data_IF_440462221106
#
_entry.id   IF_440462221106
#
_cell.length_a   1.000
_cell.length_b   1.000
_cell.length_c   1.000
_cell.angle_alpha   90.00
_cell.angle_beta   90.00
_cell.angle_gamma   90.00
#
_symmetry.space_group_name_H-M   'P 1'
#
loop_
_entity.id
_entity.type
_entity.pdbx_description
1 polymer ?
#
# COMPACT_ATOMS: atom_id res chain seq x y z
N UNK A 1 2.51 -15.64 2.43
CA UNK A 1 1.51 -16.75 3.08
C UNK A 1 0.16 -16.09 3.22
N UNK A 2 -0.88 -16.40 2.69
CA UNK A 2 -2.41 -15.70 2.85
C UNK A 2 -3.33 -16.68 3.53
N UNK A 3 -2.68 -17.69 4.36
CA UNK A 3 -3.58 -18.60 5.01
C UNK A 3 -4.15 -17.87 6.21
N UNK A 4 -3.84 -16.95 6.59
CA UNK A 4 -4.34 -16.20 7.60
C UNK A 4 -5.23 -15.43 7.18
N UNK A 5 -5.35 -14.93 6.01
CA UNK A 5 -6.35 -13.96 4.79
C UNK A 5 -7.34 -14.57 5.05
N UNK A 6 -7.62 -15.70 4.00
CA UNK A 6 -8.50 -16.94 3.70
C UNK A 6 -9.35 -17.29 4.54
N UNK A 7 -8.19 -17.55 5.44
CA UNK A 7 -9.33 -18.17 7.38
C UNK A 7 -10.28 -17.05 7.21
N UNK A 8 -9.90 -15.78 7.47
CA UNK A 8 -10.47 -14.61 8.14
C UNK A 8 -12.05 -14.06 7.15
N UNK A 9 -11.33 -14.67 5.97
CA UNK A 9 -13.01 -14.54 4.68
C UNK A 9 -13.79 -15.29 4.66
N UNK A 10 -13.60 -16.81 5.53
CA UNK A 10 -14.22 -17.99 5.83
C UNK A 10 -14.81 -17.42 7.13
N UNK A 11 -14.50 -17.35 7.92
CA UNK A 11 -15.00 -16.61 9.17
C UNK A 11 -15.89 -15.41 8.82
N UNK A 12 -15.48 -14.92 8.49
CA UNK A 12 -16.49 -13.34 7.76
C UNK A 12 -17.61 -13.93 6.98
N UNK A 13 -17.32 -14.93 5.78
CA UNK A 13 -18.55 -15.36 5.26
C UNK A 13 -19.76 -15.40 6.39
N UNK A 14 -19.74 -16.04 7.28
CA UNK A 14 -20.61 -17.20 8.13
C UNK A 14 -21.23 -15.82 8.84
N UNK A 15 -20.70 -14.56 9.26
CA UNK A 15 -21.23 -13.88 9.82
C UNK A 15 -22.03 -12.60 8.69
N UNK A 16 -22.14 -12.63 7.69
CA UNK A 16 -22.46 -11.46 6.97
C UNK A 16 -24.00 -11.42 7.12
N UNK A 17 -24.54 -10.65 7.13
CA UNK A 17 -25.80 -10.03 7.49
C UNK A 17 -26.11 -8.79 6.54
N UNK A 18 -27.18 -8.90 5.83
CA UNK A 18 -27.14 -8.04 4.91
C UNK A 18 -26.01 -7.71 3.91
N UNK A 19 -25.95 -6.29 3.40
CA UNK A 19 -25.47 -5.69 2.67
C UNK A 19 -23.73 -5.48 3.59
N UNK A 20 -22.79 -6.44 2.86
CA UNK A 20 -21.49 -5.88 3.64
C UNK A 20 -20.41 -5.66 2.77
N UNK A 21 -19.20 -4.65 3.18
CA UNK A 21 -17.92 -3.91 2.55
C UNK A 21 -17.41 -4.48 3.50
N UNK A 22 -16.57 -5.84 2.76
CA UNK A 22 -15.11 -6.59 3.29
C UNK A 22 -14.02 -6.07 2.53
N UNK A 23 -13.06 -5.47 3.44
CA UNK A 23 -11.98 -4.10 3.11
C UNK A 23 -10.68 -5.37 3.22
N UNK A 24 -9.94 -5.63 2.27
CA UNK A 24 -8.35 -5.98 2.62
C UNK A 24 -7.34 -4.56 2.74
N UNK A 25 -6.74 -4.35 3.35
CA UNK A 25 -6.21 -3.85 4.06
C UNK A 25 -4.37 -4.04 4.39
N UNK A 26 -4.30 -5.60 4.43
CA UNK A 26 -3.13 -6.14 4.52
C UNK A 26 -2.42 -6.38 2.78
N UNK A 27 -1.35 -6.27 3.29
CA UNK A 27 -0.40 -5.95 1.98
C UNK A 27 -1.03 -7.82 0.93
N UNK A 28 -1.45 -7.85 0.03
CA UNK A 28 -1.79 -9.08 -0.19
C UNK A 28 -1.50 -9.06 -1.98
N UNK A 29 -1.01 -10.12 -2.05
CA UNK A 29 -0.42 -10.08 -4.06
C UNK A 29 -1.76 -10.26 -4.69
N UNK A 30 -1.22 -9.64 -5.83
CA UNK A 30 -2.80 -9.42 -6.68
C UNK A 30 -3.78 -10.10 -7.31
N UNK A 31 -4.65 -9.82 -7.63
CA UNK A 31 -5.99 -10.90 -7.40
C UNK A 31 -6.32 -11.79 -6.25
N UNK A 32 -5.35 -11.41 -5.12
CA UNK A 32 -6.17 -11.89 -3.43
C UNK A 32 -7.30 -11.49 -3.38
N UNK A 33 -7.84 -10.31 -3.50
CA UNK A 33 -8.89 -9.45 -3.18
C UNK A 33 -10.39 -10.79 -4.20
N UNK A 34 -10.15 -11.18 -5.52
CA UNK A 34 -10.90 -11.99 -5.91
C UNK A 34 -10.79 -13.32 -5.27
N UNK A 35 -9.81 -13.64 -4.94
CA UNK A 35 -9.94 -15.49 -3.99
C UNK A 35 -10.86 -15.36 -3.29
N UNK A 36 -10.54 -14.02 -1.87
CA UNK A 36 -11.39 -14.00 -1.03
C UNK A 36 -12.77 -13.43 -1.40
N UNK A 37 -13.09 -13.21 -2.70
CA UNK A 37 -14.35 -13.17 -3.22
C UNK A 37 -14.83 -14.42 -3.34
N UNK A 38 -13.93 -15.11 -3.94
CA UNK A 38 -14.44 -16.40 -4.19
C UNK A 38 -14.72 -17.48 -2.94
N UNK A 39 -13.74 -17.54 -1.92
CA UNK A 39 -14.40 -18.21 -0.94
C UNK A 39 -15.51 -17.54 0.07
N UNK A 40 -15.73 -16.55 0.57
CA UNK A 40 -16.64 -15.89 0.66
C UNK A 40 -18.01 -16.62 -0.03
N UNK A 41 -18.24 -16.43 -1.55
CA UNK A 41 -19.35 -16.66 -2.15
C UNK A 41 -19.09 -18.32 -2.45
N UNK A 42 -18.48 -18.94 -2.24
CA UNK A 42 -18.28 -20.69 -2.02
C UNK A 42 -19.17 -20.87 -0.87
N UNK A 43 -18.56 -20.16 0.65
CA UNK A 43 -19.60 -20.41 1.47
C UNK A 43 -20.63 -19.60 1.45
N UNK A 44 -20.94 -18.71 1.34
CA UNK A 44 -22.36 -18.27 1.53
C UNK A 44 -22.41 -17.45 0.05
N UNK A 45 -23.32 -18.36 -0.44
CA UNK A 45 -23.75 -17.78 -1.95
C UNK A 45 -24.60 -16.68 -2.10
N UNK A 46 -25.43 -16.68 -0.64
CA UNK A 46 -26.92 -15.92 -0.82
C UNK A 46 -26.28 -14.61 -0.19
N UNK A 47 -25.30 -14.26 -0.05
CA UNK A 47 -25.20 -13.59 0.92
C UNK A 47 -24.53 -12.04 0.20
N UNK A 48 -25.36 -10.76 0.54
CA UNK A 48 -24.70 -9.38 -0.24
C UNK A 48 -23.14 -9.14 -0.26
N UNK A 49 -22.73 -8.67 -0.73
CA UNK A 49 -21.00 -8.34 -0.06
C UNK A 49 -20.23 -7.66 -1.63
N UNK A 50 -19.12 -7.41 -0.88
CA UNK A 50 -18.57 -6.89 -2.20
C UNK A 50 -17.28 -6.60 -1.39
N UNK A 51 -16.24 -7.46 -1.85
CA UNK A 51 -14.56 -7.41 -1.15
C UNK A 51 -13.95 -6.04 -2.06
N UNK A 52 -13.07 -4.81 -1.45
CA UNK A 52 -12.54 -3.70 -1.62
C UNK A 52 -11.03 -4.00 -0.83
N UNK A 53 -10.43 -3.35 -1.89
CA UNK A 53 -8.61 -3.25 -1.19
C UNK A 53 -8.29 -2.33 -0.93
N UNK A 54 -7.89 -1.99 0.00
CA UNK A 54 -7.31 -0.64 0.59
C UNK A 54 -5.71 -0.99 1.18
N UNK A 55 -4.82 -0.86 0.71
CA UNK A 55 -3.69 -0.93 1.17
C UNK A 55 -3.14 0.12 2.02
N UNK A 56 -2.38 0.22 3.17
CA UNK A 56 -2.18 0.86 4.00
C UNK A 56 -0.58 1.05 3.23
N UNK A 57 -0.19 2.75 3.52
CA UNK A 57 1.46 3.25 3.24
C UNK A 57 1.93 4.06 4.50
N UNK A 58 1.78 3.43 5.98
CA UNK A 58 2.32 3.86 7.03
C UNK A 58 4.06 3.59 7.14
N UNK A 59 4.53 4.36 7.57
CA UNK A 59 5.60 4.08 8.33
C UNK A 59 5.67 3.39 9.78
N UNK A 60 6.61 2.42 9.96
CA UNK A 60 7.12 1.97 11.38
C UNK A 60 7.33 3.27 12.32
N UNK A 61 7.19 3.28 13.16
CA UNK A 61 7.32 4.39 13.98
C UNK A 61 6.46 6.16 13.86
N UNK A 62 6.11 6.10 12.85
CA UNK A 62 5.17 7.33 12.53
C UNK A 62 3.57 6.95 12.78
N UNK A 63 3.09 5.34 12.39
CA UNK A 63 1.92 4.64 12.36
C UNK A 63 0.76 5.64 12.53
N UNK A 64 0.68 6.39 13.72
CA UNK A 64 -0.36 7.21 14.04
C UNK A 64 -0.15 8.70 13.68
N UNK A 65 0.42 9.02 12.76
CA UNK A 65 0.34 10.57 12.16
C UNK A 65 0.19 10.08 10.22
N UNK A 66 1.04 9.13 10.06
CA UNK A 66 0.69 8.90 8.68
C UNK A 66 -0.56 8.20 8.11
N UNK A 67 -1.93 7.54 9.45
CA UNK A 67 -2.77 7.13 9.72
C UNK A 67 -3.92 8.42 9.67
N UNK A 68 -3.29 9.58 10.61
CA UNK A 68 -4.12 10.89 10.39
C UNK A 68 -4.13 11.90 9.37
N UNK A 69 -2.92 11.74 8.87
CA UNK A 69 -2.48 12.64 7.95
C UNK A 69 -1.66 12.02 6.56
N UNK A 70 -2.12 11.37 5.85
CA UNK A 70 -1.82 10.45 5.07
C UNK A 70 -1.64 11.27 3.54
N UNK A 71 -0.11 10.81 3.28
CA UNK A 71 -0.24 11.23 1.69
C UNK A 71 -1.40 11.41 0.45
N UNK A 72 -2.28 10.11 0.73
CA UNK A 72 -3.47 9.81 0.12
C UNK A 72 -3.96 8.59 0.30
N UNK A 73 -5.24 8.39 -0.08
CA UNK A 73 -5.86 6.78 0.15
C UNK A 73 -6.30 6.19 -0.68
N UNK A 74 -5.97 5.17 -0.97
CA UNK A 74 -6.18 4.36 -2.15
C UNK A 74 -7.37 3.13 -2.04
N UNK A 75 -8.48 3.17 -3.04
CA UNK A 75 -9.13 2.10 -2.83
C UNK A 75 -9.99 1.54 -3.94
N UNK A 76 -9.52 0.58 -3.91
CA UNK A 76 -10.23 -0.52 -5.37
C UNK A 76 -11.24 -1.22 -5.01
N UNK A 77 -11.90 -0.81 -5.95
CA UNK A 77 -13.47 -1.62 -5.93
C UNK A 77 -14.31 -0.95 -7.33
N UNK A 78 -14.74 -1.81 -8.01
CA UNK A 78 -15.85 -1.86 -9.35
C UNK A 78 -17.57 -1.58 -8.27
N UNK A 79 -17.55 -1.56 -7.26
CA UNK A 79 -19.27 -1.78 -6.55
C UNK A 79 -19.18 -0.63 -6.16
N UNK A 80 -20.42 0.30 -6.84
CA UNK A 80 -20.67 2.16 -6.33
C UNK A 80 -21.62 1.71 -4.87
N UNK A 81 -21.58 0.59 -4.42
CA UNK A 81 -22.33 0.35 -3.17
C UNK A 81 -21.01 0.21 -2.07
N UNK A 82 -20.36 0.13 -2.71
CA UNK A 82 -18.76 -0.20 -1.91
C UNK A 82 -18.23 1.41 -1.87
N UNK A 83 -18.71 1.79 -3.41
CA UNK A 83 -17.36 3.30 -3.12
C UNK A 83 -18.60 4.28 -2.31
N UNK A 84 -19.17 4.16 -2.37
CA UNK A 84 -20.17 5.07 -1.43
C UNK A 84 -19.97 4.60 0.09
N UNK A 85 -19.87 3.68 0.66
CA UNK A 85 -19.62 3.51 1.82
C UNK A 85 -18.49 3.77 2.55
N UNK A 86 -17.07 3.34 1.60
CA UNK A 86 -16.09 4.20 1.68
C UNK A 86 -15.47 5.28 1.66
N UNK A 87 -16.48 6.38 1.03
CA UNK A 87 -16.55 7.84 0.96
C UNK A 87 -16.96 8.24 2.42
N UNK A 88 -17.68 7.33 2.97
CA UNK A 88 -18.70 7.75 4.05
C UNK A 88 -17.36 7.93 5.14
N UNK A 89 -16.95 6.72 4.94
CA UNK A 89 -15.76 6.33 6.26
C UNK A 89 -14.75 7.37 6.35
N UNK A 90 -13.93 7.81 5.03
CA UNK A 90 -12.55 8.85 4.81
C UNK A 90 -13.77 10.04 4.78
N UNK A 91 -14.98 10.28 4.74
CA UNK A 91 -15.01 11.74 5.41
C UNK A 91 -14.62 12.47 5.95
N UNK A 92 -13.98 11.90 7.54
CA UNK A 92 -13.07 13.24 8.17
C UNK A 92 -11.87 12.98 7.48
N UNK A 93 -10.85 12.65 6.87
CA UNK A 93 -9.54 12.61 6.16
C UNK A 93 -9.89 13.62 4.71
N UNK A 94 -11.11 13.71 4.41
CA UNK A 94 -11.24 14.53 3.44
C UNK A 94 -11.04 16.30 3.23
N UNK A 95 -11.83 16.52 5.00
CA UNK A 95 -11.63 17.38 5.87
C UNK A 95 -10.45 18.14 5.98
N UNK A 96 -9.05 17.43 5.77
CA UNK A 96 -7.70 17.86 5.98
C UNK A 96 -7.30 17.51 4.26
N UNK A 97 -8.12 17.94 3.47
CA UNK A 97 -7.77 17.61 1.58
C UNK A 97 -6.48 16.33 1.45
N UNK A 98 -6.82 15.43 2.01
CA UNK A 98 -6.39 13.85 1.92
C UNK A 98 -6.97 13.22 0.55
N UNK A 99 -5.79 13.21 -0.31
CA UNK A 99 -6.42 13.09 -1.60
C UNK A 99 -7.17 11.11 -1.61
N UNK A 100 -8.33 11.48 -2.10
CA UNK A 100 -9.06 9.64 -2.35
C UNK A 100 -8.45 9.22 -3.37
N UNK A 101 -8.29 8.17 -3.67
CA UNK A 101 -7.72 7.51 -5.05
C UNK A 101 -8.83 6.26 -5.26
N UNK A 102 -9.86 6.47 -6.37
CA UNK A 102 -10.94 5.48 -6.24
C UNK A 102 -10.43 4.84 -7.62
N UNK A 103 -9.98 3.39 -7.96
CA UNK A 103 -9.58 2.29 -8.81
C UNK A 103 -10.23 1.08 -8.73
N UNK A 104 -9.64 0.75 -9.67
CA UNK A 104 -10.10 -1.23 -9.54
C UNK A 104 -9.19 -1.97 -8.75
N UNK A 105 -10.06 -2.90 -8.70
CA UNK A 105 -9.47 -3.69 -7.09
C UNK A 105 -7.62 -4.50 -7.17
N UNK A 106 -7.20 -4.73 -8.53
CA UNK A 106 -6.49 -5.39 -8.73
C UNK A 106 -4.93 -4.31 -8.76
N UNK A 107 -5.64 -3.50 -9.39
CA UNK A 107 -5.34 -1.83 -9.70
C UNK A 107 -4.74 -1.39 -8.36
N UNK A 108 -5.44 -1.41 -7.25
CA UNK A 108 -4.96 -0.74 -6.03
C UNK A 108 -3.91 -1.68 -5.35
N UNK A 109 -4.46 -3.15 -5.07
CA UNK A 109 -3.26 -4.21 -5.33
C UNK A 109 -2.13 -3.72 -5.93
N UNK A 110 -1.69 -3.43 -6.82
CA UNK A 110 -0.41 -3.72 -7.27
C UNK A 110 0.48 -1.70 -7.30
N UNK A 111 -0.77 -0.80 -6.86
CA UNK A 111 -0.32 0.11 -6.51
C UNK A 111 0.62 0.17 -5.10
N UNK A 112 0.74 -0.71 -4.49
CA UNK A 112 1.08 -0.96 -2.90
C UNK A 112 2.18 -1.79 -3.84
N UNK A 113 2.79 -2.71 -4.23
CA UNK A 113 4.23 -2.83 -4.34
C UNK A 113 5.01 -2.17 -5.23
N UNK A 114 4.47 -1.89 -6.43
CA UNK A 114 4.72 -0.43 -6.99
C UNK A 114 5.05 0.52 -6.48
N UNK A 115 4.98 1.34 -5.12
CA UNK A 115 5.17 2.17 -4.52
C UNK A 115 6.42 1.70 -3.55
N UNK A 116 5.94 0.80 -2.93
CA UNK A 116 7.28 -0.13 -2.04
C UNK A 116 8.33 -0.67 -3.23
N UNK A 117 8.42 -1.23 -3.80
CA UNK A 117 9.57 -1.32 -4.83
C UNK A 117 10.32 0.18 -5.13
N UNK A 118 9.54 1.06 -5.88
CA UNK A 118 9.99 2.12 -6.01
C UNK A 118 10.95 2.58 -5.25
N UNK A 119 10.44 2.50 -3.52
CA UNK A 119 10.72 3.40 -2.42
C UNK A 119 12.61 2.78 -2.20
N UNK A 120 12.63 0.82 -2.30
CA UNK A 120 13.17 0.59 -2.31
C UNK A 120 14.49 0.34 -3.18
N UNK A 121 14.02 0.84 -4.57
CA UNK A 121 14.71 0.98 -5.59
C UNK A 121 16.02 2.17 -5.23
N UNK A 122 14.92 3.32 -4.49
CA UNK A 122 16.14 4.30 -4.62
C UNK A 122 17.04 4.86 -3.37
N UNK A 123 16.40 3.42 -2.19
CA UNK A 123 17.92 3.64 -1.71
C UNK A 123 18.99 2.05 -1.72
N UNK A 124 18.53 1.67 -2.88
CA UNK A 124 19.22 0.69 -3.52
C UNK A 124 20.35 1.48 -4.35
N UNK A 125 19.83 2.42 -5.55
CA UNK A 125 19.89 3.68 -6.29
C UNK A 125 21.37 4.51 -5.64
N UNK A 126 20.90 4.64 -4.03
CA UNK A 126 21.55 5.90 -3.44
C UNK A 126 22.67 4.87 -2.42
N UNK A 127 22.79 3.94 -2.25
CA UNK A 127 23.92 2.96 -1.67
C UNK A 127 24.70 2.89 -3.20
N UNK A 128 24.63 2.38 -3.99
CA UNK A 128 25.04 1.59 -5.34
C UNK A 128 26.34 3.07 -5.98
N UNK A 129 25.72 4.12 -5.78
CA UNK A 129 26.22 5.56 -5.64
C UNK A 129 27.32 5.96 -4.02
N UNK A 130 26.48 5.48 -3.55
CA UNK A 130 27.19 5.96 -2.14
C UNK A 130 29.17 4.72 -2.28
N UNK A 131 29.06 3.38 -2.73
CA UNK A 131 30.58 2.62 -3.36
C UNK A 131 31.03 3.57 -4.64
N UNK A 132 30.28 4.04 -5.74
CA UNK A 132 31.30 4.50 -6.29
C UNK A 132 31.60 5.59 -6.57
N UNK A 133 30.63 6.53 -4.83
CA UNK A 133 31.92 7.64 -4.65
C UNK A 133 33.19 7.21 -3.86
N UNK A 134 33.18 6.54 -2.83
CA UNK A 134 34.36 5.67 -2.58
C UNK A 134 35.50 5.69 -3.28
N UNK A 135 35.17 5.22 -4.47
CA UNK A 135 36.39 4.83 -5.61
C UNK A 135 36.60 5.90 -6.30
N UNK A 136 35.29 6.91 -6.68
CA UNK A 136 35.94 8.33 -7.35
C UNK A 136 36.54 9.46 -6.22
N UNK A 137 36.51 9.19 -5.05
CA UNK A 137 36.66 10.57 -4.13
C UNK A 137 35.53 11.53 -3.99
N UNK A 138 34.11 10.83 -4.40
CA UNK A 138 32.99 12.06 -4.05
C UNK A 138 32.50 11.96 -3.28
N UNK A 139 31.53 13.06 -2.90
CA UNK A 139 30.83 12.67 -1.43
C UNK A 139 29.31 12.59 -1.91
N UNK A 140 28.72 11.00 -1.42
CA UNK A 140 27.35 10.84 -1.75
C UNK A 140 26.22 11.58 -0.82
N UNK A 141 26.69 12.35 0.19
CA UNK A 141 25.47 13.41 0.26
C UNK A 141 25.17 14.33 -0.55
N UNK A 142 26.33 14.54 -0.71
CA UNK A 142 26.10 16.17 -1.90
C UNK A 142 25.33 15.63 -3.15
N UNK A 143 25.82 14.25 -3.65
CA UNK A 143 25.21 13.31 -5.11
C UNK A 143 23.22 13.55 -4.52
N UNK A 144 23.47 13.25 -3.17
CA UNK A 144 22.01 12.69 -2.76
C UNK A 144 21.10 13.72 -2.90
N UNK A 145 22.18 14.93 -2.28
CA UNK A 145 21.03 16.48 -2.46
C UNK A 145 21.32 17.26 -4.09
N UNK A 146 22.47 17.21 -4.65
CA UNK A 146 22.14 17.90 -5.95
C UNK A 146 21.06 16.87 -7.22
N UNK A 147 20.78 15.44 -7.49
CA UNK A 147 20.05 15.03 -7.76
C UNK A 147 18.15 15.28 -7.26
N UNK A 148 18.02 15.10 -5.79
CA UNK A 148 16.96 15.53 -5.02
C UNK A 148 16.60 17.07 -5.41
N UNK A 149 17.16 17.74 -5.66
CA UNK A 149 17.02 19.20 -5.74
C UNK A 149 15.70 19.31 -7.35
N UNK A 150 16.34 18.43 -8.12
CA UNK A 150 15.38 18.19 -9.26
C UNK A 150 14.00 17.87 -9.13
N UNK A 151 12.72 18.38 -9.02
CA UNK A 151 11.44 18.16 -8.66
C UNK A 151 10.90 16.60 -9.16
N UNK A 152 11.31 16.43 -10.24
CA UNK A 152 10.80 14.64 -10.74
C UNK A 152 11.62 13.80 -10.20
N UNK A 153 12.70 13.64 -9.25
CA UNK A 153 13.18 12.74 -8.60
C UNK A 153 12.85 12.35 -7.19
N UNK A 154 12.79 14.29 -6.54
CA UNK A 154 12.49 14.51 -5.18
C UNK A 154 13.53 13.92 -4.38
N UNK A 155 13.39 14.49 -2.94
CA UNK A 155 14.26 14.35 -2.29
C UNK A 155 14.74 13.44 -1.29
N UNK A 156 13.01 12.63 -0.60
CA UNK A 156 12.83 11.92 0.34
C UNK A 156 13.46 10.61 -0.27
N UNK A 157 13.63 9.33 0.50
CA UNK A 157 14.44 7.97 0.62
C UNK A 157 15.27 8.13 -0.45
N UNK A 158 16.47 9.08 -0.36
CA UNK A 158 18.31 9.01 -0.82
C UNK A 158 19.09 9.59 -0.01
N UNK A 159 18.77 8.10 1.53
CA UNK A 159 20.08 8.30 2.19
C UNK A 159 20.74 7.43 2.32
N UNK A 160 21.83 7.42 1.43
CA UNK A 160 23.06 6.20 1.64
C UNK A 160 23.01 5.95 2.91
N UNK A 161 23.07 4.31 3.06
CA UNK A 161 23.57 3.95 4.92
C UNK A 161 23.29 2.41 4.90
N UNK A 162 23.51 1.53 5.45
CA UNK A 162 23.61 -0.15 5.19
C UNK A 162 22.79 -0.68 4.40
N UNK A 163 21.82 -0.35 4.20
CA UNK A 163 21.15 -1.03 3.23
C UNK A 163 19.68 -0.87 3.38
N UNK A 164 18.17 -1.36 3.07
CA UNK A 164 17.44 -0.74 3.45
C UNK A 164 16.57 -2.07 4.37
N UNK A 165 15.64 -2.12 5.70
CA UNK A 165 15.63 -3.11 6.42
C UNK A 165 13.67 -2.96 6.70
N UNK A 166 13.32 -4.04 7.86
CA UNK A 166 12.18 -4.03 8.42
C UNK A 166 11.14 -4.54 7.76
N UNK A 167 9.94 -4.54 7.82
CA UNK A 167 9.11 -5.89 7.49
C UNK A 167 8.50 -5.93 6.14
N UNK A 168 8.07 -4.56 5.94
CA UNK A 168 7.60 -4.28 4.85
C UNK A 168 8.84 -4.51 3.29
N UNK A 169 10.12 -3.92 3.11
CA UNK A 169 10.24 -3.94 1.94
C UNK A 169 10.88 -4.95 1.67
N UNK A 170 11.85 -5.69 2.23
CA UNK A 170 12.17 -6.67 1.94
C UNK A 170 11.43 -8.16 1.68
N UNK A 171 9.95 -8.33 1.96
CA UNK A 171 9.29 -8.63 1.66
C UNK A 171 8.56 -9.18 0.36
N UNK A 172 7.99 -7.33 0.37
CA UNK A 172 7.42 -7.06 -0.75
C UNK A 172 8.23 -6.55 -2.23
N UNK A 173 9.50 -6.86 -2.20
CA UNK A 173 10.34 -6.90 -3.39
C UNK A 173 11.20 -7.72 -3.58
N UNK A 174 11.06 -8.67 -2.95
CA UNK A 174 11.39 -10.16 -3.57
C UNK A 174 10.37 -10.72 -3.75
#
# INVERSE_FOLDING_TARGET
DLSYVYAAAEEIADLIEGFTVVVTKSTVPVGAGDEIERIIRARRPDAEFAVVSNPEFLREGAAIEDFKRPDRVVVGTEDERARAVMRELYRPLNLNETPLLFTGRRTSELIKYAANAFLAMKITFINEMADLCEVVGADVQQVARGIGLDKRIGAKFLHAGPGYGGSCFPKDTL
#
